data_IF_066829516077
#
_entry.id   IF_066829516077
#
_cell.length_a   1.000
_cell.length_b   1.000
_cell.length_c   1.000
_cell.angle_alpha   90.00
_cell.angle_beta   90.00
_cell.angle_gamma   90.00
#
_symmetry.space_group_name_H-M   'P 1'
#
loop_
_entity.id
_entity.type
_entity.pdbx_description
1 polymer ?
#
# COMPACT_ATOMS: atom_id res chain seq x y z
N UNK A 1 -45.18 22.77 48.75
CA UNK A 1 -44.02 22.67 48.93
C UNK A 1 -43.04 23.02 47.46
N UNK A 2 -42.66 23.66 47.11
CA UNK A 2 -41.56 24.42 45.62
C UNK A 2 -41.04 23.38 45.43
N UNK A 3 -41.26 22.85 43.94
CA UNK A 3 -40.66 22.14 43.41
C UNK A 3 -38.76 22.32 42.51
N UNK A 4 -38.50 23.30 43.69
CA UNK A 4 -37.14 23.67 43.14
C UNK A 4 -36.51 22.99 44.09
N UNK A 5 -36.87 22.15 45.07
CA UNK A 5 -36.18 21.93 46.24
C UNK A 5 -35.98 20.42 46.11
N UNK A 6 -36.67 19.67 44.71
CA UNK A 6 -36.22 18.71 44.57
C UNK A 6 -35.52 18.49 43.63
N UNK A 7 -34.97 19.09 42.77
CA UNK A 7 -33.70 18.98 41.89
C UNK A 7 -32.80 19.35 42.49
N UNK A 8 -32.43 20.28 43.24
CA UNK A 8 -31.31 20.25 44.40
C UNK A 8 -30.84 18.89 44.69
N UNK A 9 -31.27 17.78 45.48
CA UNK A 9 -31.39 16.77 45.96
C UNK A 9 -30.77 15.48 44.82
N UNK A 10 -30.99 15.79 43.71
CA UNK A 10 -31.00 15.08 42.93
C UNK A 10 -29.26 15.25 41.73
N UNK A 11 -28.76 16.48 41.97
CA UNK A 11 -27.68 17.03 41.67
C UNK A 11 -26.47 17.13 42.64
N UNK A 12 -27.11 16.62 44.24
CA UNK A 12 -25.73 16.51 45.37
C UNK A 12 -25.23 14.80 45.32
N UNK A 13 -26.54 14.04 44.68
CA UNK A 13 -26.15 12.99 44.91
C UNK A 13 -25.23 12.02 43.66
N UNK A 14 -24.70 12.85 42.70
CA UNK A 14 -23.89 12.75 41.49
C UNK A 14 -22.27 13.12 41.70
N UNK A 15 -22.46 13.54 42.71
CA UNK A 15 -20.79 14.40 43.06
C UNK A 15 -20.11 13.54 44.46
N UNK A 16 -20.66 12.43 44.40
CA UNK A 16 -19.63 11.92 45.85
C UNK A 16 -19.30 10.36 45.44
N UNK A 17 -19.05 9.91 44.06
CA UNK A 17 -18.33 8.53 43.39
C UNK A 17 -17.33 8.81 43.16
N UNK A 18 -16.45 10.19 42.85
CA UNK A 18 -15.43 10.42 42.44
C UNK A 18 -14.34 11.48 42.98
N UNK A 19 -14.17 10.45 44.32
CA UNK A 19 -12.86 11.28 45.28
C UNK A 19 -12.41 9.83 45.81
N UNK A 20 -11.60 9.00 45.51
CA UNK A 20 -10.44 8.60 45.93
C UNK A 20 -10.07 7.43 44.65
N UNK A 21 -9.61 7.61 43.96
CA UNK A 21 -8.07 6.74 43.07
C UNK A 21 -6.92 7.48 42.94
N UNK A 22 -6.13 6.76 43.72
CA UNK A 22 -4.92 7.68 44.13
C UNK A 22 -4.33 7.93 42.37
N UNK A 23 -3.42 8.95 42.05
CA UNK A 23 -3.25 9.06 40.64
C UNK A 23 -2.59 7.59 40.36
N UNK A 24 -2.53 7.33 39.26
CA UNK A 24 -1.99 6.05 38.74
C UNK A 24 -0.74 7.10 38.17
N UNK A 25 0.30 7.04 39.25
CA UNK A 25 1.62 7.05 38.79
C UNK A 25 1.70 5.85 37.78
N UNK A 26 1.87 6.62 36.32
CA UNK A 26 1.68 5.51 34.92
C UNK A 26 3.02 5.78 35.03
N UNK A 27 3.65 4.39 34.99
CA UNK A 27 5.35 4.47 35.42
C UNK A 27 5.73 4.78 33.97
N UNK A 28 6.25 5.87 33.57
CA UNK A 28 6.52 5.66 32.69
C UNK A 28 7.86 5.90 32.22
N UNK A 29 8.89 5.01 33.21
CA UNK A 29 10.11 4.65 33.42
C UNK A 29 9.30 3.10 32.41
N UNK A 30 8.71 2.46 32.57
CA UNK A 30 7.99 1.00 32.41
C UNK A 30 8.38 1.04 30.70
N UNK A 31 7.03 2.52 30.49
CA UNK A 31 6.91 2.36 28.85
C UNK A 31 8.08 3.01 28.32
N UNK A 32 8.50 3.95 28.96
CA UNK A 32 9.96 4.25 28.09
C UNK A 32 10.94 3.52 28.16
N UNK A 33 11.59 2.69 28.54
CA UNK A 33 12.21 1.27 28.99
C UNK A 33 11.95 0.57 27.42
N UNK A 34 10.57 -0.06 27.67
CA UNK A 34 9.54 -0.64 26.97
C UNK A 34 9.66 -0.20 25.51
N UNK A 35 9.37 1.12 25.14
CA UNK A 35 9.97 1.95 24.08
C UNK A 35 11.01 2.15 23.76
N UNK A 36 12.18 2.04 24.53
CA UNK A 36 13.61 1.93 23.91
C UNK A 36 14.32 0.84 23.52
N UNK A 37 13.30 -0.42 24.43
CA UNK A 37 13.76 -1.94 24.14
C UNK A 37 12.78 -2.08 22.56
N UNK A 38 12.09 -1.94 22.18
CA UNK A 38 11.06 -1.79 20.99
C UNK A 38 12.02 -1.12 19.70
N UNK A 39 12.47 0.33 20.15
CA UNK A 39 13.34 0.63 19.21
C UNK A 39 14.69 0.25 18.79
N UNK A 40 15.44 -0.35 20.08
CA UNK A 40 16.43 -1.04 20.28
C UNK A 40 16.57 -2.34 19.49
N UNK A 41 15.26 -2.74 19.14
CA UNK A 41 15.33 -4.17 18.28
C UNK A 41 14.67 -4.22 17.10
N UNK A 42 14.90 -3.08 16.64
CA UNK A 42 14.57 -2.46 15.41
C UNK A 42 16.42 -2.43 14.75
N UNK A 43 17.00 -2.93 14.96
CA UNK A 43 18.62 -3.32 13.89
C UNK A 43 18.29 -3.01 12.71
N UNK A 44 17.52 -2.15 11.75
CA UNK A 44 17.95 -2.54 10.90
C UNK A 44 19.49 -2.73 10.26
N UNK A 45 18.97 -4.45 9.80
CA UNK A 45 20.20 -4.43 8.77
C UNK A 45 19.58 -4.46 7.75
N UNK A 46 20.96 -3.63 7.00
CA UNK A 46 21.01 -3.27 5.91
C UNK A 46 21.73 -4.28 4.64
N UNK A 47 21.01 -4.36 3.63
CA UNK A 47 21.77 -5.59 2.95
C UNK A 47 23.37 -5.84 2.77
N UNK A 48 24.07 -4.56 3.08
CA UNK A 48 25.36 -4.37 2.57
C UNK A 48 26.22 -5.04 3.88
N UNK A 49 25.30 -5.43 5.14
CA UNK A 49 26.13 -5.64 6.96
C UNK A 49 25.93 -7.21 6.62
N UNK A 50 24.88 -7.61 5.69
CA UNK A 50 24.79 -9.13 5.69
C UNK A 50 26.44 -10.04 5.51
N UNK A 51 27.13 -10.69 6.18
CA UNK A 51 27.69 -11.72 5.34
C UNK A 51 28.28 -12.15 4.59
N UNK A 52 29.23 -12.14 3.73
CA UNK A 52 28.54 -12.87 2.24
C UNK A 52 28.18 -12.09 1.36
N UNK A 53 27.28 -10.88 1.70
CA UNK A 53 26.62 -10.13 0.52
C UNK A 53 27.81 -9.27 -0.50
N UNK A 54 27.25 -9.54 -1.24
CA UNK A 54 27.80 -9.16 -3.13
C UNK A 54 26.61 -8.06 -3.63
N UNK A 55 26.68 -7.08 -4.17
CA UNK A 55 25.55 -6.16 -4.15
C UNK A 55 25.41 -6.81 -5.73
N UNK A 56 25.74 -7.61 -6.37
CA UNK A 56 25.32 -8.33 -7.71
C UNK A 56 24.16 -9.30 -7.22
N UNK A 57 23.81 -9.59 -6.35
CA UNK A 57 22.65 -10.65 -5.55
C UNK A 57 21.86 -10.16 -5.63
N UNK A 58 21.48 -8.84 -5.88
CA UNK A 58 20.16 -7.94 -5.34
C UNK A 58 19.63 -7.99 -7.06
N UNK A 59 20.60 -8.13 -8.23
CA UNK A 59 20.04 -8.52 -9.86
C UNK A 59 19.00 -9.43 -9.40
N UNK A 60 18.08 -9.06 -10.22
CA UNK A 60 17.11 -9.57 -11.21
C UNK A 60 17.75 -10.79 -12.00
N UNK A 61 17.37 -12.25 -11.94
CA UNK A 61 17.43 -13.37 -12.95
C UNK A 61 16.30 -13.53 -13.30
N UNK A 62 16.07 -14.17 -14.56
CA UNK A 62 15.04 -14.66 -15.21
C UNK A 62 14.99 -16.03 -14.76
N UNK A 63 14.55 -16.60 -13.97
CA UNK A 63 14.18 -18.08 -13.20
C UNK A 63 13.22 -19.65 -14.40
N UNK A 64 12.42 -18.89 -14.97
CA UNK A 64 11.36 -19.29 -16.27
C UNK A 64 10.87 -20.59 -14.97
N UNK A 65 10.81 -19.98 -14.00
CA UNK A 65 9.90 -20.67 -13.28
C UNK A 65 8.52 -21.58 -12.93
N UNK A 66 7.68 -20.70 -13.88
CA UNK A 66 6.31 -20.67 -14.10
C UNK A 66 5.90 -20.72 -15.28
N UNK A 67 5.43 -21.35 -16.02
CA UNK A 67 4.62 -21.48 -17.00
C UNK A 67 3.68 -20.56 -16.78
N UNK A 68 3.17 -20.07 -18.32
CA UNK A 68 1.82 -19.27 -18.83
C UNK A 68 0.71 -19.51 -17.35
N UNK A 69 0.31 -20.99 -17.65
CA UNK A 69 -0.73 -21.61 -17.34
C UNK A 69 -0.52 -21.66 -15.46
N UNK A 70 0.67 -22.07 -15.04
CA UNK A 70 0.82 -21.60 -13.63
C UNK A 70 0.50 -20.34 -13.12
N UNK A 71 1.46 -19.72 -13.68
CA UNK A 71 1.21 -18.09 -13.33
C UNK A 71 -0.36 -17.70 -13.45
N UNK A 72 -0.82 -17.81 -14.62
CA UNK A 72 -2.27 -17.48 -14.17
C UNK A 72 -3.30 -17.77 -13.55
N UNK A 73 -3.22 -19.12 -13.11
CA UNK A 73 -3.30 -19.97 -12.20
C UNK A 73 -3.52 -19.14 -10.49
N UNK A 74 -2.51 -17.93 -10.49
CA UNK A 74 -1.86 -17.50 -9.65
C UNK A 74 -3.08 -15.90 -8.81
N UNK A 75 -3.75 -15.92 -7.31
CA UNK A 75 -4.23 -14.86 -7.35
C UNK A 75 -3.30 -13.53 -7.96
N UNK A 76 -3.92 -12.51 -7.82
CA UNK A 76 -4.95 -12.28 -7.99
C UNK A 76 -5.28 -12.97 -9.81
N UNK A 77 -4.32 -13.09 -10.55
CA UNK A 77 -4.73 -13.28 -11.80
C UNK A 77 -5.82 -13.91 -12.44
N UNK A 78 -5.66 -15.39 -11.36
CA UNK A 78 -6.52 -16.58 -11.39
C UNK A 78 -8.63 -16.02 -11.41
N UNK A 79 -8.34 -15.11 -10.57
CA UNK A 79 -9.91 -14.28 -10.10
C UNK A 79 -10.64 -13.13 -11.56
N UNK A 80 -9.30 -12.56 -12.06
CA UNK A 80 -9.33 -11.13 -12.94
C UNK A 80 -10.22 -12.05 -13.81
N UNK A 81 -11.23 -11.66 -14.48
CA UNK A 81 -11.66 -10.67 -15.47
C UNK A 81 -11.49 -9.81 -16.45
N UNK A 82 -10.44 -9.23 -16.20
CA UNK A 82 -10.50 -7.54 -16.72
C UNK A 82 -9.21 -7.03 -15.81
N UNK A 83 -8.04 -6.93 -16.44
CA UNK A 83 -6.61 -6.41 -15.61
C UNK A 83 -6.55 -4.93 -16.12
N UNK A 84 -6.53 -3.76 -15.93
CA UNK A 84 -6.71 -2.40 -16.10
C UNK A 84 -5.12 -1.61 -15.51
N UNK A 85 -4.33 -1.06 -16.50
CA UNK A 85 -3.26 -0.34 -15.86
C UNK A 85 -3.89 0.85 -15.77
N UNK A 86 -4.02 2.26 -14.89
CA UNK A 86 -4.06 3.64 -14.87
C UNK A 86 -2.90 4.32 -14.61
N UNK A 87 -2.96 5.45 -14.71
CA UNK A 87 -2.04 6.95 -14.16
C UNK A 87 -2.92 7.97 -13.63
N UNK A 88 -2.61 8.45 -12.40
CA UNK A 88 -3.62 9.63 -11.61
C UNK A 88 -2.39 10.23 -11.09
N UNK A 89 -2.81 11.44 -10.61
CA UNK A 89 -1.69 12.33 -9.92
C UNK A 89 -1.29 11.73 -8.69
N UNK A 90 0.13 12.29 -7.86
CA UNK A 90 0.43 11.56 -7.06
C UNK A 90 0.29 12.78 -5.94
N UNK A 91 0.19 12.90 -4.88
CA UNK A 91 0.20 13.67 -3.40
C UNK A 91 -1.53 12.86 -2.80
N UNK A 92 -2.09 12.18 -3.92
CA UNK A 92 -3.45 12.27 -2.71
C UNK A 92 -3.64 10.65 -1.71
N UNK A 93 -3.77 10.86 -0.40
CA UNK A 93 -3.83 9.93 0.39
C UNK A 93 -4.40 8.75 -0.10
N UNK A 94 -3.71 7.93 0.21
CA UNK A 94 -4.30 6.81 -0.09
C UNK A 94 -5.91 6.84 0.14
N UNK A 95 -7.25 6.02 -1.08
CA UNK A 95 -8.61 5.56 -0.46
C UNK A 95 -8.94 5.22 0.92
N UNK A 96 -9.30 5.69 1.49
CA UNK A 96 -10.12 5.17 2.23
C UNK A 96 -11.43 4.42 2.03
N UNK A 97 -11.27 3.13 1.57
CA UNK A 97 -12.03 1.81 1.54
C UNK A 97 -12.06 0.94 0.85
N UNK A 98 -11.03 0.21 0.47
CA UNK A 98 -11.59 -1.27 0.71
C UNK A 98 -10.52 -2.14 1.81
N UNK A 99 -11.87 -2.30 2.68
CA UNK A 99 -11.47 -3.26 4.00
C UNK A 99 -11.43 -4.94 3.42
N UNK A 100 -10.30 -5.35 3.33
CA UNK A 100 -10.16 -6.53 3.23
C UNK A 100 -9.07 -6.85 4.64
N UNK A 101 -9.56 -7.47 5.88
CA UNK A 101 -8.89 -7.52 6.97
C UNK A 101 -7.88 -6.65 7.69
N UNK A 102 -8.30 -5.47 8.10
CA UNK A 102 -7.34 -4.92 9.22
C UNK A 102 -8.12 -3.70 10.15
N UNK A 103 -7.56 -4.08 11.16
CA UNK A 103 -8.63 -2.86 12.45
C UNK A 103 -7.59 -1.79 12.66
N UNK A 104 -7.30 -0.93 11.58
CA UNK A 104 -7.01 0.90 12.01
C UNK A 104 -7.32 1.77 11.20
N UNK A 105 -8.07 2.57 11.62
CA UNK A 105 -8.29 4.01 10.98
C UNK A 105 -8.17 4.89 11.61
N UNK A 106 -7.32 5.74 11.64
CA UNK A 106 -7.46 6.90 11.84
C UNK A 106 -7.61 8.36 11.17
N UNK A 107 -9.03 8.78 11.45
CA UNK A 107 -9.12 10.08 10.76
C UNK A 107 -8.37 11.15 10.62
N UNK A 108 -8.32 11.72 9.14
CA UNK A 108 -7.40 13.40 8.99
C UNK A 108 -8.51 14.05 8.72
N UNK A 109 -8.01 15.64 8.92
CA UNK A 109 -8.90 16.45 9.15
C UNK A 109 -9.21 17.09 7.40
N UNK A 110 -10.53 17.61 6.81
CA UNK A 110 -10.66 17.95 5.71
C UNK A 110 -11.31 19.24 5.31
N UNK A 111 -9.77 20.19 5.60
CA UNK A 111 -10.56 21.56 5.56
C UNK A 111 -9.48 22.44 4.25
N UNK A 112 -9.61 21.69 3.08
CA UNK A 112 -8.91 22.36 1.80
C UNK A 112 -10.37 22.20 0.68
N UNK A 113 -10.45 22.55 -0.18
CA UNK A 113 -10.94 22.64 -1.12
C UNK A 113 -10.18 21.84 -1.73
N UNK A 114 -10.23 20.47 -1.71
CA UNK A 114 -9.30 19.61 -2.42
C UNK A 114 -9.96 20.06 -4.12
N UNK A 115 -8.74 20.42 -4.82
CA UNK A 115 -8.95 20.23 -6.14
C UNK A 115 -8.86 18.99 -6.47
N UNK A 116 -10.15 18.35 -7.63
CA UNK A 116 -10.22 17.07 -7.90
C UNK A 116 -8.44 16.12 -8.14
N UNK A 117 -7.91 16.89 -8.55
CA UNK A 117 -6.27 16.64 -9.17
C UNK A 117 -5.35 16.48 -8.26
N UNK A 118 -5.94 16.30 -7.17
CA UNK A 118 -5.05 16.03 -5.90
C UNK A 118 -5.29 14.66 -5.41
N UNK A 119 -6.51 13.81 -5.63
CA UNK A 119 -7.32 12.70 -5.35
C UNK A 119 -6.36 11.63 -5.78
N UNK A 120 -5.41 11.38 -6.33
CA UNK A 120 -5.10 10.22 -7.34
C UNK A 120 -6.07 9.32 -7.39
N UNK A 121 -5.59 7.87 -7.06
CA UNK A 121 -6.90 6.99 -7.89
C UNK A 121 -7.88 6.80 -6.72
N UNK A 122 -9.13 7.00 -7.39
CA UNK A 122 -10.37 6.65 -6.48
C UNK A 122 -11.57 6.01 -6.72
N UNK A 123 -11.42 4.75 -5.53
CA UNK A 123 -12.33 3.61 -5.47
C UNK A 123 -13.47 3.75 -4.73
N UNK A 124 -14.78 3.93 -5.25
CA UNK A 124 -15.90 4.04 -4.13
C UNK A 124 -16.84 3.09 -4.70
N UNK A 125 -16.76 2.01 -3.15
CA UNK A 125 -18.04 1.21 -3.60
C UNK A 125 -17.98 -0.24 -4.89
N UNK A 126 -16.41 -0.43 -4.72
CA UNK A 126 -15.09 -1.48 -5.39
C UNK A 126 -15.82 -0.92 -7.03
N UNK A 127 -15.97 0.70 -7.40
CA UNK A 127 -16.04 0.62 -8.90
C UNK A 127 -14.94 2.18 -8.90
N UNK A 128 -14.53 2.04 -10.03
CA UNK A 128 -13.44 3.06 -10.46
C UNK A 128 -14.23 4.70 -10.46
N UNK A 129 -13.96 5.58 -9.65
CA UNK A 129 -13.96 7.06 -10.23
C UNK A 129 -12.74 7.41 -11.72
N UNK A 130 -13.34 7.21 -12.88
CA UNK A 130 -12.64 7.68 -13.78
C UNK A 130 -12.13 9.19 -14.04
N UNK A 131 -13.07 10.07 -13.37
CA UNK A 131 -12.50 11.74 -13.41
C UNK A 131 -10.80 12.06 -12.59
N UNK A 132 -10.09 11.04 -12.10
CA UNK A 132 -9.16 11.12 -11.73
C UNK A 132 -8.19 10.36 -12.17
N UNK A 133 -8.65 10.07 -13.12
CA UNK A 133 -7.54 9.17 -14.49
C UNK A 133 -6.54 10.39 -15.35
N UNK A 134 -5.51 9.60 -15.65
CA UNK A 134 -4.78 11.08 -16.42
C UNK A 134 -4.78 9.75 -17.75
N UNK A 135 -4.28 8.48 -17.46
CA UNK A 135 -4.21 7.02 -18.99
C UNK A 135 -5.02 6.20 -17.95
N UNK A 136 -5.45 5.04 -19.10
CA UNK A 136 -6.23 4.22 -18.87
C UNK A 136 -5.27 2.62 -20.09
N UNK A 137 -5.43 2.07 -19.72
CA UNK A 137 -5.48 0.76 -20.86
C UNK A 137 -5.61 -0.95 -19.75
N UNK A 138 -7.09 -1.09 -20.70
CA UNK A 138 -7.26 -2.48 -20.44
C UNK A 138 -6.21 -3.53 -21.27
N UNK A 139 -5.25 -4.16 -20.59
CA UNK A 139 -4.52 -4.78 -20.81
C UNK A 139 -5.68 -6.26 -21.43
N UNK A 140 -4.70 -6.81 -22.82
CA UNK A 140 -5.12 -8.27 -23.60
C UNK A 140 -4.35 -9.13 -22.60
N UNK A 141 -5.16 -10.52 -23.57
CA UNK A 141 -4.41 -11.81 -23.05
C UNK A 141 -2.12 -11.52 -22.85
N UNK A 142 -1.53 -11.24 -24.14
CA UNK A 142 -0.44 -11.10 -24.48
C UNK A 142 0.17 -10.54 -23.19
N UNK A 143 -0.43 -9.18 -23.28
CA UNK A 143 -0.01 -8.09 -22.10
C UNK A 143 0.23 -8.84 -20.41
N UNK A 144 -1.20 -9.28 -20.27
CA UNK A 144 -1.01 -9.87 -19.00
C UNK A 144 0.10 -11.25 -18.84
N UNK A 145 0.29 -12.05 -20.06
CA UNK A 145 1.19 -13.03 -20.14
C UNK A 145 2.51 -12.42 -19.38
N UNK A 146 2.82 -11.35 -20.37
CA UNK A 146 3.94 -10.30 -20.52
C UNK A 146 4.29 -9.77 -18.62
N UNK A 147 2.95 -9.42 -18.14
CA UNK A 147 3.25 -9.11 -16.89
C UNK A 147 3.22 -9.63 -15.71
N UNK A 148 2.79 -11.05 -16.11
CA UNK A 148 2.64 -12.18 -15.29
C UNK A 148 4.56 -12.78 -15.07
N UNK A 149 5.10 -12.85 -16.50
CA UNK A 149 6.00 -13.04 -16.50
C UNK A 149 6.91 -12.37 -16.02
N UNK A 150 6.87 -10.71 -15.57
CA UNK A 150 8.11 -9.85 -14.86
C UNK A 150 7.68 -10.85 -13.14
N UNK A 151 6.56 -10.70 -12.95
CA UNK A 151 6.11 -10.79 -11.43
C UNK A 151 6.75 -12.17 -10.74
N UNK A 152 6.18 -13.10 -12.09
CA UNK A 152 6.66 -14.79 -10.86
C UNK A 152 7.83 -15.25 -11.80
N UNK A 153 8.53 -15.05 -12.67
CA UNK A 153 9.72 -15.56 -13.24
C UNK A 153 11.04 -14.99 -13.11
N UNK A 154 10.92 -13.93 -12.38
CA UNK A 154 12.32 -13.04 -11.76
C UNK A 154 12.23 -13.25 -10.03
N UNK A 155 13.66 -13.47 -9.68
CA UNK A 155 14.08 -13.78 -8.40
C UNK A 155 15.63 -12.99 -8.29
N UNK A 156 15.99 -12.80 -7.05
CA UNK A 156 17.45 -12.52 -6.75
C UNK A 156 18.03 -13.00 -7.46
N UNK A 157 19.59 -12.37 -8.01
CA UNK A 157 20.37 -13.50 -8.38
C UNK A 157 21.40 -14.41 -7.26
N UNK A 158 21.09 -13.88 -6.37
CA UNK A 158 21.89 -14.90 -5.34
C UNK A 158 21.33 -14.96 -3.70
N UNK A 159 22.00 -14.89 -2.77
CA UNK A 159 20.89 -14.70 -1.27
C UNK A 159 19.74 -14.71 -1.91
N UNK A 160 19.07 -15.71 -1.03
CA UNK A 160 17.63 -16.15 -1.29
C UNK A 160 17.24 -15.22 0.39
N UNK A 161 15.83 -15.28 0.76
CA UNK A 161 15.30 -15.02 2.10
C UNK A 161 15.67 -14.42 2.76
N UNK A 162 16.52 -13.31 2.61
CA UNK A 162 16.75 -12.47 3.70
C UNK A 162 15.78 -11.26 3.82
N UNK A 163 15.31 -10.80 4.90
CA UNK A 163 14.26 -9.77 5.33
C UNK A 163 14.79 -8.09 5.10
N UNK A 164 14.33 -7.43 3.94
CA UNK A 164 15.29 -6.02 4.58
C UNK A 164 13.81 -5.03 4.78
N UNK A 165 14.60 -4.46 5.98
CA UNK A 165 13.47 -3.68 6.92
C UNK A 165 14.04 -1.93 6.14
N UNK A 166 13.69 -2.04 5.64
CA UNK A 166 14.34 -0.09 4.98
C UNK A 166 13.32 0.00 3.89
N UNK A 167 11.91 0.77 4.31
CA UNK A 167 11.46 1.51 3.11
C UNK A 167 11.81 3.17 2.84
N UNK A 168 11.68 4.10 1.91
CA UNK A 168 11.68 5.31 1.76
C UNK A 168 10.51 5.39 2.92
N UNK A 169 10.81 6.88 3.80
CA UNK A 169 9.17 7.46 3.94
C UNK A 169 8.55 8.08 2.89
N UNK A 170 9.02 8.02 1.72
CA UNK A 170 7.91 8.45 0.37
C UNK A 170 7.25 7.47 -0.15
N UNK A 171 6.02 7.67 0.04
CA UNK A 171 5.28 6.51 -1.19
C UNK A 171 4.49 7.62 -1.63
N UNK A 172 4.28 7.95 -2.95
CA UNK A 172 3.79 8.95 -3.85
C UNK A 172 3.33 8.37 -5.21
N UNK A 173 2.22 6.85 -5.12
CA UNK A 173 2.16 6.11 -5.92
C UNK A 173 1.49 7.14 -7.11
N UNK A 174 1.56 6.83 -8.77
CA UNK A 174 1.31 7.69 -9.39
C UNK A 174 0.15 6.78 -10.44
N UNK A 175 0.62 5.07 -10.82
CA UNK A 175 0.34 4.47 -11.42
C UNK A 175 -0.47 3.00 -9.95
N UNK A 176 -1.47 2.31 -11.14
CA UNK A 176 -1.95 0.83 -10.58
C UNK A 176 -2.21 0.23 -11.12
N UNK A 177 -2.31 -1.42 -11.00
CA UNK A 177 -2.87 -2.28 -11.47
C UNK A 177 -3.91 -2.80 -10.66
N UNK A 178 -5.28 -2.71 -11.59
CA UNK A 178 -6.74 -2.53 -11.34
C UNK A 178 -7.19 -3.91 -11.47
N UNK A 179 -7.85 -4.98 -10.56
CA UNK A 179 -8.41 -6.27 -10.99
C UNK A 179 -9.80 -6.29 -11.07
N UNK A 180 -10.29 -6.62 -11.95
CA UNK A 180 -12.08 -6.53 -11.96
C UNK A 180 -12.32 -7.72 -11.98
N UNK A 181 -13.60 -8.11 -10.96
CA UNK A 181 -14.18 -9.42 -11.45
C UNK A 181 -15.52 -9.03 -12.77
N UNK A 182 -16.63 -10.55 -12.46
CA UNK A 182 -17.35 -10.55 -13.77
C UNK A 182 -18.01 -9.44 -13.86
N UNK A 183 -18.24 -8.90 -12.53
CA UNK A 183 -19.49 -7.73 -12.49
C UNK A 183 -19.05 -6.30 -12.83
N UNK A 184 -17.82 -6.48 -13.01
CA UNK A 184 -16.94 -4.64 -13.28
C UNK A 184 -16.50 -4.17 -12.08
N UNK A 185 -16.53 -4.84 -10.93
CA UNK A 185 -16.38 -4.47 -9.48
C UNK A 185 -14.57 -4.54 -9.89
N UNK A 186 -13.68 -3.87 -8.62
CA UNK A 186 -12.34 -3.75 -8.31
C UNK A 186 -12.97 -4.53 -7.31
N UNK A 187 -11.71 -5.92 -6.93
CA UNK A 187 -11.21 -6.64 -6.04
C UNK A 187 -10.37 -6.38 -5.38
N UNK A 188 -9.19 -6.05 -5.97
CA UNK A 188 -8.12 -6.15 -5.65
C UNK A 188 -7.69 -4.59 -6.68
N UNK A 189 -6.51 -3.80 -6.23
CA UNK A 189 -5.69 -3.09 -6.78
C UNK A 189 -3.85 -3.44 -6.21
N UNK A 190 -3.12 -2.95 -7.19
CA UNK A 190 -1.70 -2.76 -6.99
C UNK A 190 -1.74 -1.35 -6.92
N UNK A 191 -0.96 -0.81 -5.83
CA UNK A 191 -0.40 1.15 -6.33
C UNK A 191 1.06 1.29 -6.49
N UNK A 192 1.80 1.54 -7.14
CA UNK A 192 3.03 1.66 -7.38
C UNK A 192 3.58 3.37 -7.41
N UNK A 193 4.71 3.34 -6.90
CA UNK A 193 5.40 4.55 -7.39
C UNK A 193 7.20 4.11 -7.78
N UNK A 194 6.66 4.41 -9.17
CA UNK A 194 7.81 3.69 -9.87
C UNK A 194 9.21 4.38 -9.56
N UNK A 195 8.63 5.99 -8.79
CA UNK A 195 9.92 6.67 -8.32
C UNK A 195 10.77 6.49 -6.96
N UNK A 196 10.01 6.45 -5.96
CA UNK A 196 10.28 5.07 -4.87
C UNK A 196 10.32 4.06 -5.08
N UNK A 197 10.77 3.02 -5.72
CA UNK A 197 10.55 1.65 -6.06
C UNK A 197 10.11 0.85 -4.88
N UNK A 198 8.40 1.83 -4.18
CA UNK A 198 7.86 0.95 -3.59
C UNK A 198 6.39 0.69 -3.83
N UNK A 199 5.64 0.10 -3.42
CA UNK A 199 4.22 -0.47 -3.91
C UNK A 199 3.27 -0.50 -2.49
N UNK A 200 2.27 -0.51 -2.93
CA UNK A 200 1.29 -0.82 -1.86
C UNK A 200 0.40 -1.99 -2.56
N UNK A 201 -0.40 -2.28 -1.61
CA UNK A 201 -1.81 -3.37 -2.05
C UNK A 201 -2.45 -3.57 -0.85
N UNK A 202 -3.70 -3.49 -1.11
CA UNK A 202 -5.09 -3.80 -0.38
C UNK A 202 -4.92 -5.02 0.35
N UNK A 203 -4.56 -6.04 -0.52
CA UNK A 203 -4.71 -7.64 -0.08
C UNK A 203 -3.17 -7.81 0.49
N UNK A 204 -2.77 -8.77 1.18
CA UNK A 204 -1.54 -9.48 1.56
C UNK A 204 -1.11 -10.26 0.58
N UNK A 205 -1.83 -10.84 0.02
CA UNK A 205 -1.74 -11.90 -0.66
C UNK A 205 -1.43 -11.36 -2.60
N UNK A 206 -1.22 -9.93 -2.85
CA UNK A 206 -0.62 -9.21 -3.78
C UNK A 206 0.70 -8.41 -3.66
N UNK A 207 1.45 -8.81 -4.72
CA UNK A 207 3.01 -8.32 -4.55
C UNK A 207 3.49 -8.38 -6.11
N UNK A 208 4.55 -7.81 -6.88
CA UNK A 208 5.42 -7.68 -7.78
C UNK A 208 6.28 -8.87 -7.43
N UNK A 209 6.26 -9.83 -6.41
CA UNK A 209 6.87 -11.30 -6.47
C UNK A 209 8.47 -10.50 -6.04
N UNK A 210 9.41 -11.35 -6.27
CA UNK A 210 10.79 -10.87 -5.66
C UNK A 210 10.86 -9.48 -6.06
N UNK A 211 11.02 -8.58 -5.07
CA UNK A 211 12.08 -7.36 -5.05
C UNK A 211 13.18 -7.10 -5.29
N UNK A 212 13.91 -7.79 -6.55
CA UNK A 212 14.97 -7.58 -6.87
C UNK A 212 15.50 -5.94 -7.45
N UNK A 213 16.53 -5.56 -7.58
CA UNK A 213 16.88 -4.26 -8.05
C UNK A 213 16.19 -3.84 -9.06
N UNK A 214 16.18 -4.58 -10.11
CA UNK A 214 15.22 -4.02 -11.77
C UNK A 214 14.19 -4.33 -11.80
N UNK A 215 13.43 -4.68 -11.03
CA UNK A 215 11.85 -4.88 -10.80
C UNK A 215 11.19 -3.82 -11.10
N UNK A 216 11.42 -2.46 -10.86
CA UNK A 216 10.57 -1.33 -10.89
C UNK A 216 10.35 -0.93 -12.40
N UNK A 217 12.10 -1.37 -12.41
CA UNK A 217 12.29 -0.67 -14.21
C UNK A 217 11.75 -1.16 -15.32
N UNK A 218 11.67 -2.83 -14.89
CA UNK A 218 11.11 -4.13 -15.82
C UNK A 218 9.03 -3.63 -15.72
N UNK A 219 8.59 -2.89 -14.71
CA UNK A 219 7.38 -2.95 -14.67
C UNK A 219 6.92 -1.97 -15.18
N UNK A 220 7.92 -0.80 -15.07
CA UNK A 220 7.74 0.55 -16.06
C UNK A 220 7.89 0.80 -17.22
N UNK A 221 8.98 0.02 -18.04
CA UNK A 221 8.80 -0.56 -19.17
C UNK A 221 7.92 -1.09 -19.66
N UNK A 222 7.02 -1.82 -19.29
CA UNK A 222 5.64 -2.77 -19.23
C UNK A 222 4.64 -1.60 -19.35
N UNK A 223 4.39 -0.85 -18.29
CA UNK A 223 3.81 0.50 -18.09
C UNK A 223 3.75 1.18 -19.70
N UNK A 224 4.94 1.29 -19.77
CA UNK A 224 5.11 2.48 -21.01
C UNK A 224 4.89 1.84 -22.33
N UNK A 225 5.56 0.45 -22.49
CA UNK A 225 5.18 -0.15 -23.52
C UNK A 225 3.75 -0.17 -23.93
N UNK A 226 2.46 -0.39 -22.40
CA UNK A 226 1.24 -0.93 -22.86
C UNK A 226 0.86 0.69 -23.01
N UNK A 227 1.59 1.80 -22.87
CA UNK A 227 0.77 3.06 -23.06
C UNK A 227 0.28 3.69 -21.89
N UNK A 228 1.09 3.43 -20.79
CA UNK A 228 0.64 4.62 -19.42
C UNK A 228 2.11 4.90 -19.39
N UNK A 229 2.56 6.04 -19.47
CA UNK A 229 3.65 7.13 -19.64
C UNK A 229 3.66 7.60 -18.19
N UNK A 230 2.81 8.56 -17.59
CA UNK A 230 2.56 9.38 -16.72
C UNK A 230 2.99 8.31 -15.39
N UNK A 231 3.66 9.23 -14.52
CA UNK A 231 4.43 8.19 -13.12
C UNK A 231 5.32 7.04 -13.28
N UNK A 232 5.12 6.53 -14.87
CA UNK A 232 6.19 5.55 -15.30
C UNK A 232 7.47 6.16 -15.95
N UNK A 233 7.50 7.36 -16.97
CA UNK A 233 7.80 7.58 -17.81
C UNK A 233 9.05 8.76 -17.36
N UNK A 234 10.44 8.87 -17.17
CA UNK A 234 11.01 9.88 -16.64
C UNK A 234 11.14 10.77 -17.68
N UNK A 235 10.30 10.73 -18.34
CA UNK A 235 10.75 11.85 -19.85
C UNK A 235 9.42 12.20 -20.02
N UNK A 236 8.30 11.95 -19.10
CA UNK A 236 6.97 12.47 -19.42
C UNK A 236 7.09 13.51 -17.80
N UNK A 237 6.41 14.49 -18.02
CA UNK A 237 6.26 16.09 -17.25
C UNK A 237 5.65 15.44 -15.82
N UNK A 238 5.32 15.89 -14.92
CA UNK A 238 4.38 15.46 -13.61
C UNK A 238 3.49 16.24 -13.19
N UNK A 239 3.52 17.53 -14.02
CA UNK A 239 3.05 19.14 -13.75
C UNK A 239 1.71 19.44 -14.20
#
# INVERSE_FOLDING_TARGET
MKPKLLLCLFVLLSFSCYANTPPLKKDTSYTIAQARRMAKKRITITRETIKGYRPGFDNCIFTNQYTVANRLKKYPYSAAIKIMLVSYYGGGQPNQDIKIDSPFTAPIPTTHKQDKHYLGLVIKNKKLDYSTLIETKVLNRKQVEELTNIVFNYDFAGMKNYTVTGFAACFDPRNSILFFDKNGKIFDHLDICFHCNNYESTSKNLSIGANCAQKFDMLARFFIKAGVRYGADNKVPLD
#
